data_IF_991190965461
#
_entry.id   IF_991190965461
#
_cell.length_a   1.000
_cell.length_b   1.000
_cell.length_c   1.000
_cell.angle_alpha   90.00
_cell.angle_beta   90.00
_cell.angle_gamma   90.00
#
_symmetry.space_group_name_H-M   'P 1'
#
loop_
_entity.id
_entity.type
_entity.pdbx_description
1 polymer ?
#
# COMPACT_ATOMS: atom_id res chain seq x y z
N UNK A 1 20.06 14.64 5.12
CA UNK A 1 20.53 13.30 5.44
C UNK A 1 21.71 13.30 4.40
N UNK A 2 22.83 12.30 4.94
CA UNK A 2 24.14 12.03 3.83
C UNK A 2 23.80 11.10 3.18
N UNK A 3 24.18 11.13 1.92
CA UNK A 3 24.23 10.44 1.35
C UNK A 3 24.49 9.06 0.89
N UNK A 4 25.20 8.61 2.48
CA UNK A 4 25.29 6.72 2.61
C UNK A 4 24.46 6.32 3.23
N UNK A 5 23.32 6.85 3.64
CA UNK A 5 21.61 6.95 4.20
C UNK A 5 20.44 5.94 3.11
N UNK A 6 20.71 7.34 1.55
CA UNK A 6 19.74 6.97 0.83
C UNK A 6 19.22 5.76 0.21
N UNK A 7 20.57 4.57 0.64
CA UNK A 7 20.06 3.11 -0.29
C UNK A 7 19.47 2.51 1.42
N UNK A 8 19.49 3.02 2.37
CA UNK A 8 18.67 2.51 3.05
C UNK A 8 17.41 3.03 3.99
N UNK A 9 16.66 4.01 3.02
CA UNK A 9 15.35 4.56 3.12
C UNK A 9 14.60 3.87 2.30
N UNK A 10 13.12 3.59 3.26
CA UNK A 10 12.35 2.28 2.68
C UNK A 10 12.32 1.00 2.22
N UNK A 11 13.30 0.27 3.05
CA UNK A 11 13.96 -1.00 2.42
C UNK A 11 12.67 -2.42 2.05
N UNK A 12 11.72 -2.27 1.63
CA UNK A 12 10.88 -3.03 1.58
C UNK A 12 10.63 -4.24 0.81
N UNK A 13 11.55 -4.21 -0.01
CA UNK A 13 11.41 -5.24 -1.12
C UNK A 13 12.79 -6.13 -0.64
N UNK A 14 13.81 -6.02 0.40
CA UNK A 14 15.22 -6.41 0.89
C UNK A 14 14.29 -7.23 2.07
N UNK A 15 13.81 -6.52 2.89
CA UNK A 15 13.10 -6.57 3.52
C UNK A 15 12.40 -8.10 3.62
N UNK A 16 11.06 -7.55 2.52
CA UNK A 16 10.26 -9.16 2.19
C UNK A 16 11.08 -10.38 1.95
N UNK A 17 12.41 -10.28 0.83
CA UNK A 17 13.40 -10.91 0.48
C UNK A 17 13.83 -12.14 1.32
N UNK A 18 13.91 -11.10 2.72
CA UNK A 18 14.89 -11.75 3.66
C UNK A 18 13.49 -12.48 4.99
N UNK A 19 11.98 -12.46 4.28
CA UNK A 19 11.08 -13.16 5.00
C UNK A 19 10.59 -12.09 6.14
N UNK A 20 11.25 -10.64 6.24
CA UNK A 20 10.88 -9.83 7.45
C UNK A 20 9.26 -9.42 6.75
N UNK A 21 8.25 -9.80 8.00
CA UNK A 21 6.67 -9.17 7.20
C UNK A 21 6.69 -7.70 7.63
N UNK A 22 5.97 -7.45 6.47
CA UNK A 22 5.85 -5.95 6.71
C UNK A 22 4.29 -5.60 6.76
N UNK A 23 3.67 -4.42 7.09
CA UNK A 23 2.81 -3.34 6.97
C UNK A 23 2.88 -2.31 6.40
N UNK A 24 2.33 -1.55 5.33
CA UNK A 24 2.38 -0.23 5.14
C UNK A 24 1.46 0.72 5.71
N UNK A 25 1.87 1.57 6.18
CA UNK A 25 1.49 3.01 6.54
C UNK A 25 1.65 4.14 5.69
N UNK A 26 0.76 5.17 5.65
CA UNK A 26 1.14 6.72 5.34
C UNK A 26 1.51 7.53 5.79
N UNK A 27 1.97 7.42 7.53
CA UNK A 27 1.98 7.93 8.11
C UNK A 27 1.38 9.64 8.26
N UNK A 28 0.13 9.37 7.42
CA UNK A 28 -1.09 10.36 7.94
C UNK A 28 -0.79 11.10 9.73
N UNK A 29 -1.15 12.90 9.11
CA UNK A 29 -1.06 13.61 8.37
C UNK A 29 0.33 14.39 7.69
N UNK A 30 1.37 13.81 8.56
CA UNK A 30 2.78 14.17 7.63
C UNK A 30 2.89 13.79 6.41
N UNK A 31 2.65 12.38 6.24
CA UNK A 31 2.51 11.85 4.60
C UNK A 31 1.30 11.89 4.20
N UNK A 32 0.70 11.55 3.26
CA UNK A 32 -0.78 11.14 2.05
C UNK A 32 -1.50 10.40 3.18
N UNK A 33 -2.69 11.29 3.11
CA UNK A 33 -3.86 10.65 3.49
C UNK A 33 -4.67 9.81 2.39
N UNK A 34 -4.44 9.30 1.13
CA UNK A 34 -4.60 8.38 0.53
C UNK A 34 -3.60 7.26 0.47
N UNK A 35 -4.27 6.24 0.39
CA UNK A 35 -3.42 4.73 0.78
C UNK A 35 -2.81 4.58 -0.55
N UNK A 36 -3.61 4.92 -1.50
CA UNK A 36 -3.28 4.47 -3.11
C UNK A 36 -2.17 5.10 -3.50
N UNK A 37 -1.89 6.27 -2.80
CA UNK A 37 -0.63 7.17 -3.03
C UNK A 37 0.43 6.09 -2.88
N UNK A 38 0.01 5.69 -1.82
CA UNK A 38 1.72 4.83 -0.99
C UNK A 38 1.83 3.13 -1.58
N UNK A 39 1.02 3.12 -2.64
CA UNK A 39 0.89 1.54 -2.72
C UNK A 39 1.37 1.99 -4.32
N UNK A 40 0.90 3.59 -5.23
CA UNK A 40 1.75 4.05 -6.25
C UNK A 40 3.31 4.44 -5.68
N UNK A 41 3.23 4.96 -4.62
CA UNK A 41 4.69 5.45 -4.19
C UNK A 41 5.79 3.85 -3.98
N UNK A 42 5.24 2.82 -3.42
CA UNK A 42 5.86 1.50 -2.96
C UNK A 42 6.03 0.73 -4.26
N UNK A 43 5.47 0.86 -5.58
CA UNK A 43 6.00 0.63 -6.89
C UNK A 43 6.94 1.11 -7.86
N UNK A 44 6.82 2.50 -7.81
CA UNK A 44 7.42 3.54 -8.59
C UNK A 44 8.52 3.88 -7.82
N UNK A 45 8.35 4.64 -6.41
CA UNK A 45 9.50 4.80 -6.01
C UNK A 45 10.22 6.47 -6.25
N UNK A 46 8.93 6.83 -6.86
CA UNK A 46 9.42 8.53 -7.61
C UNK A 46 9.33 9.60 -6.66
N UNK A 47 10.24 10.42 -6.70
CA UNK A 47 9.68 11.83 -5.97
C UNK A 47 8.62 12.76 -6.60
N UNK A 48 8.11 13.76 -5.94
CA UNK A 48 7.09 14.70 -6.78
C UNK A 48 8.17 15.23 -7.81
N UNK A 49 9.26 15.38 -7.88
CA UNK A 49 10.16 15.66 -9.20
C UNK A 49 10.02 14.63 -10.64
N UNK A 50 9.81 14.03 -10.12
CA UNK A 50 10.25 12.61 -11.01
C UNK A 50 11.59 12.17 -10.76
N UNK A 51 12.26 11.85 -9.60
CA UNK A 51 13.51 11.28 -9.68
C UNK A 51 13.12 9.65 -8.85
N UNK A 52 14.12 8.87 -9.25
CA UNK A 52 13.43 7.41 -8.85
C UNK A 52 14.71 7.41 -7.65
N UNK A 53 13.84 6.79 -6.32
CA UNK A 53 14.85 6.87 -4.89
C UNK A 53 15.01 5.18 -4.77
N UNK A 54 16.19 5.06 -4.99
CA UNK A 54 16.27 3.26 -4.07
C UNK A 54 15.02 2.26 -4.97
N UNK A 55 15.62 2.06 -6.49
CA UNK A 55 14.62 1.17 -7.18
C UNK A 55 15.02 0.03 -7.46
N UNK A 56 15.64 -0.59 -6.84
CA UNK A 56 15.98 -2.12 -5.78
C UNK A 56 14.48 -2.52 -5.11
N UNK A 57 14.50 -1.52 -4.11
CA UNK A 57 13.18 -0.91 -3.13
C UNK A 57 12.13 -1.63 -3.40
N UNK A 58 11.57 -1.20 -4.85
CA UNK A 58 10.28 -1.40 -5.71
C UNK A 58 9.30 -2.86 -4.97
N UNK A 59 8.66 -2.95 -4.80
CA UNK A 59 7.60 -4.16 -4.46
C UNK A 59 6.67 -3.72 -5.48
N UNK A 60 6.17 -5.25 -5.74
CA UNK A 60 4.36 -5.68 -7.03
C UNK A 60 3.62 -4.48 -5.93
N UNK A 61 2.60 -4.06 -6.81
CA UNK A 61 1.25 -2.92 -6.29
C UNK A 61 0.77 -4.54 -5.69
N UNK A 62 0.46 -5.53 -5.77
CA UNK A 62 -0.37 -6.53 -5.07
C UNK A 62 0.36 -6.84 -3.53
N UNK A 63 1.78 -6.48 -3.31
CA UNK A 63 1.88 -6.54 -2.43
C UNK A 63 2.02 -5.24 -1.49
N UNK A 64 2.11 -4.43 -1.82
CA UNK A 64 1.81 -3.18 -1.41
C UNK A 64 0.64 -3.42 -0.63
N UNK A 65 -0.22 -3.38 -1.60
CA UNK A 65 -2.03 -3.47 -1.26
C UNK A 65 -2.23 -4.18 -0.02
N UNK A 66 -1.51 -5.46 -0.31
CA UNK A 66 -1.44 -6.68 1.37
C UNK A 66 -0.78 -5.96 2.60
N UNK A 67 -0.06 -4.87 2.64
CA UNK A 67 0.33 -4.41 3.54
C UNK A 67 -0.38 -3.48 4.45
N UNK A 68 -1.79 -3.17 3.68
CA UNK A 68 -3.01 -2.47 4.28
C UNK A 68 -3.77 -3.30 4.80
N UNK A 69 -4.04 -4.42 4.41
CA UNK A 69 -5.50 -5.76 4.08
C UNK A 69 -5.31 -6.67 5.60
N UNK A 70 -3.66 -6.13 6.22
CA UNK A 70 -3.64 -7.26 7.50
C UNK A 70 -4.03 -6.34 8.60
N UNK A 71 -3.68 -7.17 9.93
CA UNK A 71 -3.97 -6.19 11.09
C UNK A 71 -2.53 -5.38 11.40
N UNK A 72 -3.06 -4.33 11.92
CA UNK A 72 -1.42 -3.57 12.38
C UNK A 72 -0.60 -4.29 13.63
N UNK A 73 -1.48 -5.16 14.24
CA UNK A 73 -1.26 -5.62 15.16
C UNK A 73 -0.31 -7.02 15.12
N UNK A 74 -0.68 -7.32 13.60
CA UNK A 74 0.18 -8.44 12.72
C UNK A 74 0.68 -8.31 11.74
N UNK A 75 1.93 -7.55 11.29
CA UNK A 75 2.51 -7.09 10.06
C UNK A 75 2.76 -8.23 9.77
N UNK A 76 2.20 -8.45 8.38
CA UNK A 76 3.03 -9.44 7.31
C UNK A 76 2.01 -10.72 7.58
N UNK A 77 1.40 -10.47 8.15
CA UNK A 77 -0.19 -11.64 8.74
C UNK A 77 -0.88 -11.66 7.66
N UNK A 78 -2.17 -12.86 7.67
CA UNK A 78 -3.02 -13.22 6.56
C UNK A 78 -3.50 -11.67 6.05
N UNK A 79 -3.91 -11.44 5.21
CA UNK A 79 -5.03 -10.38 4.56
C UNK A 79 -6.42 -10.65 4.85
N UNK A 80 -7.16 -9.64 5.16
CA UNK A 80 -8.57 -9.84 5.28
C UNK A 80 -9.38 -10.66 4.19
N UNK A 81 -10.26 -11.13 3.97
CA UNK A 81 -10.84 -11.51 3.68
C UNK A 81 -12.18 -11.12 3.51
N UNK A 82 -13.10 -10.52 2.03
CA UNK A 82 -14.56 -10.39 2.37
C UNK A 82 -15.40 -11.82 1.99
N UNK A 83 -15.84 -11.81 2.92
CA UNK A 83 -16.39 -13.95 3.47
C UNK A 83 -17.54 -13.09 4.26
N UNK A 84 -18.73 -14.01 4.81
CA UNK A 84 -19.82 -13.48 5.22
C UNK A 84 -19.39 -13.85 6.81
N UNK A 85 -19.71 -13.10 7.40
CA UNK A 85 -19.45 -12.78 9.42
C UNK A 85 -18.37 -11.33 9.39
N UNK A 86 -17.55 -11.27 8.26
CA UNK A 86 -16.15 -10.58 8.58
C UNK A 86 -16.75 -8.94 8.85
N UNK A 87 -16.38 -8.16 9.20
CA UNK A 87 -16.46 -6.75 9.44
C UNK A 87 -16.81 -6.46 7.73
N UNK A 88 -18.06 -5.44 7.70
CA UNK A 88 -18.53 -4.96 6.43
C UNK A 88 -17.30 -3.43 6.01
N UNK A 89 -16.20 -3.46 5.72
CA UNK A 89 -15.51 -2.34 6.05
C UNK A 89 -14.62 -2.97 4.07
N UNK A 90 -15.68 -2.29 3.02
CA UNK A 90 -15.03 -2.79 2.12
C UNK A 90 -14.97 -1.38 1.00
N UNK A 91 -13.45 -1.19 0.21
CA UNK A 91 -13.09 -0.25 -0.63
C UNK A 91 -13.94 -0.94 -2.20
N UNK A 92 -14.56 -0.50 -2.75
CA UNK A 92 -15.64 -0.65 -4.00
C UNK A 92 -14.64 -0.08 -5.28
N UNK A 93 -14.14 -0.38 -6.21
CA UNK A 93 -13.52 -0.30 -7.34
C UNK A 93 -14.59 0.11 -8.45
N UNK A 94 -14.19 1.07 -8.81
CA UNK A 94 -15.01 1.37 -10.51
C UNK A 94 -14.76 0.11 -11.85
N UNK A 95 -13.05 -0.09 -11.56
CA UNK A 95 -12.60 -1.36 -12.67
C UNK A 95 -11.98 -2.31 -12.14
N UNK A 96 -12.07 -3.39 -12.01
CA UNK A 96 -11.49 -4.92 -11.82
C UNK A 96 -10.46 -4.28 -11.32
N UNK A 97 -9.65 -5.44 -9.80
CA UNK A 97 -8.71 -5.22 -9.14
C UNK A 97 -7.52 -5.42 -9.82
N UNK A 98 -7.20 -6.49 -11.16
CA UNK A 98 -6.08 -6.24 -11.57
C UNK A 98 -5.80 -5.02 -12.86
N UNK A 99 -6.37 -3.98 -13.18
CA UNK A 99 -6.61 -3.10 -13.54
C UNK A 99 -6.44 -1.93 -12.76
N UNK A 100 -6.58 -2.14 -11.40
CA UNK A 100 -6.39 -0.91 -10.82
C UNK A 100 -5.16 -1.08 -9.94
N UNK A 101 -4.51 -2.16 -9.69
CA UNK A 101 -2.94 -2.80 -9.64
C UNK A 101 -2.22 -2.28 -10.55
N UNK A 102 -2.40 -2.58 -11.71
CA UNK A 102 -1.50 -1.85 -13.30
C UNK A 102 -1.46 -0.73 -12.77
N UNK A 103 -2.17 0.11 -12.18
CA UNK A 103 -1.84 1.80 -12.55
C UNK A 103 -2.97 1.96 -10.83
N UNK A 104 -2.27 1.93 -9.35
CA UNK A 104 -2.64 2.07 -8.30
C UNK A 104 -3.23 4.08 -8.64
N UNK A 105 -4.27 4.14 -8.25
CA UNK A 105 -5.17 5.52 -7.81
C UNK A 105 -6.78 5.37 -7.30
N UNK A 106 -6.38 6.42 -6.52
CA UNK A 106 -8.01 6.86 -5.60
C UNK A 106 -9.30 6.65 -6.72
N UNK A 107 -8.48 7.33 -7.98
CA UNK A 107 -9.88 7.60 -9.05
C UNK A 107 -10.67 6.21 -9.10
N UNK A 108 -9.45 5.63 -8.65
CA UNK A 108 -10.53 4.12 -9.03
C UNK A 108 -11.56 3.18 -8.26
N UNK A 109 -11.43 4.47 -6.39
CA UNK A 109 -12.72 3.92 -6.09
C UNK A 109 -14.06 4.63 -6.29
N UNK A 110 -15.31 3.89 -6.24
CA UNK A 110 -16.51 4.09 -6.49
C UNK A 110 -16.85 4.45 -5.19
N UNK A 111 -16.48 3.53 -3.95
CA UNK A 111 -17.58 3.55 -2.62
C UNK A 111 -16.20 3.30 -1.55
N UNK A 112 -16.66 3.71 -0.53
CA UNK A 112 -15.65 3.40 0.68
C UNK A 112 -16.77 2.78 1.90
N UNK A 113 -17.38 1.73 2.18
CA UNK A 113 -18.28 1.66 3.25
C UNK A 113 -17.37 0.92 4.25
N UNK A 114 -18.17 1.51 5.68
CA UNK A 114 -17.32 1.28 6.56
C UNK A 114 -18.34 0.63 7.78
N UNK A 115 -18.31 -0.48 8.28
CA UNK A 115 -19.19 -0.98 9.13
C UNK A 115 -20.52 -1.07 8.36
N UNK A 116 -20.65 -1.21 7.18
CA UNK A 116 -22.16 -1.57 6.11
C UNK A 116 -22.49 -0.46 6.33
N UNK A 117 -22.21 0.49 6.31
CA UNK A 117 -22.47 2.13 6.09
C UNK A 117 -21.73 2.78 5.15
N UNK A 118 -22.29 3.20 4.01
CA UNK A 118 -21.51 4.06 3.29
C UNK A 118 -21.35 5.46 3.23
N UNK A 119 -19.58 5.73 3.14
CA UNK A 119 -19.05 6.81 3.52
C UNK A 119 -18.36 7.73 2.01
#
# INVERSE_FOLDING_TARGET
MDPVDLPDLYRCRSLLDASVPLALSSDAPYGPIDPWAIVEAAVNRTTATGTVVNSDERVAAAAALRGYLGSPACPGGAPRRVRVGAPADLVVLRVPLDRALCAPSADHVRATVVHGQLW
#
